data_IF_182814831232
#
_entry.id   IF_182814831232
#
_cell.length_a   1.000
_cell.length_b   1.000
_cell.length_c   1.000
_cell.angle_alpha   90.00
_cell.angle_beta   90.00
_cell.angle_gamma   90.00
#
_symmetry.space_group_name_H-M   'P 1'
#
loop_
_entity.id
_entity.type
_entity.pdbx_description
1 polymer ?
#
# COMPACT_ATOMS: atom_id res chain seq x y z
N UNK A 1 25.98 -31.20 44.08
CA UNK A 1 27.26 -30.58 44.89
C UNK A 1 27.39 -32.42 45.26
N UNK A 2 29.00 -32.65 45.69
CA UNK A 2 29.59 -34.01 46.03
C UNK A 2 28.25 -35.04 45.75
N UNK A 3 27.95 -35.34 44.23
CA UNK A 3 26.71 -36.56 44.09
C UNK A 3 25.47 -36.32 44.75
N UNK A 4 25.28 -35.12 45.43
CA UNK A 4 23.52 -35.18 45.69
C UNK A 4 23.20 -33.88 45.17
N UNK A 5 22.23 -33.48 45.00
CA UNK A 5 20.82 -32.37 44.31
C UNK A 5 20.73 -31.61 45.90
N UNK A 6 21.18 -30.61 44.92
CA UNK A 6 20.94 -28.89 45.94
C UNK A 6 19.93 -28.22 46.28
N UNK A 7 19.08 -27.13 46.62
CA UNK A 7 18.89 -25.83 46.60
C UNK A 7 20.17 -25.27 45.77
N UNK A 8 19.36 -24.15 44.88
CA UNK A 8 20.19 -23.28 44.38
C UNK A 8 20.69 -22.18 45.16
N UNK A 9 20.41 -21.74 46.10
CA UNK A 9 20.30 -20.84 47.41
C UNK A 9 21.06 -21.43 48.28
N UNK A 10 21.80 -22.52 47.87
CA UNK A 10 23.26 -23.23 48.81
C UNK A 10 24.25 -23.08 48.87
N UNK A 11 24.77 -22.57 49.88
CA UNK A 11 26.13 -21.99 49.73
C UNK A 11 27.16 -22.95 49.81
N UNK A 12 28.20 -22.70 49.05
CA UNK A 12 29.19 -23.74 48.35
C UNK A 12 30.70 -23.37 49.57
N UNK A 13 31.04 -24.59 49.53
CA UNK A 13 32.42 -24.78 50.36
C UNK A 13 33.76 -24.82 49.75
N UNK A 14 35.35 -24.80 50.36
CA UNK A 14 36.36 -24.96 49.33
C UNK A 14 36.38 -26.31 49.01
N UNK A 15 36.64 -26.88 48.40
CA UNK A 15 37.12 -28.31 47.99
C UNK A 15 35.53 -28.84 47.80
N UNK A 16 34.40 -28.13 47.31
CA UNK A 16 33.11 -28.82 46.39
C UNK A 16 33.53 -29.16 45.06
N UNK A 17 33.17 -30.16 45.03
CA UNK A 17 32.57 -30.98 43.46
C UNK A 17 31.51 -30.33 42.73
N UNK A 18 30.71 -29.33 42.27
CA UNK A 18 29.69 -28.88 41.69
C UNK A 18 29.32 -29.21 40.10
N UNK A 19 28.23 -29.69 39.75
CA UNK A 19 28.04 -30.21 38.89
C UNK A 19 26.44 -29.37 38.72
N UNK A 20 26.29 -28.57 37.58
CA UNK A 20 25.51 -28.22 36.89
C UNK A 20 24.51 -28.60 35.93
N UNK A 21 22.77 -28.73 36.16
CA UNK A 21 22.00 -29.05 35.49
C UNK A 21 21.74 -28.13 34.61
N UNK A 22 22.07 -27.97 33.15
CA UNK A 22 21.32 -27.22 32.28
C UNK A 22 20.18 -27.69 31.32
N UNK A 23 19.41 -27.06 30.77
CA UNK A 23 18.10 -27.18 30.07
C UNK A 23 18.29 -26.49 28.59
N UNK A 24 18.18 -27.19 27.65
CA UNK A 24 17.51 -26.73 26.28
C UNK A 24 16.46 -25.94 25.99
N UNK A 25 15.67 -25.55 26.77
CA UNK A 25 14.59 -24.97 26.23
C UNK A 25 14.49 -23.84 26.27
N UNK A 26 13.54 -23.40 25.41
CA UNK A 26 13.49 -21.78 25.02
C UNK A 26 13.11 -20.89 26.57
N UNK A 27 12.56 -21.21 26.94
CA UNK A 27 11.76 -21.06 28.06
C UNK A 27 13.45 -20.84 29.59
N UNK A 28 14.03 -21.20 29.69
CA UNK A 28 14.93 -21.55 30.21
C UNK A 28 15.95 -20.49 30.82
N UNK A 29 15.65 -19.85 31.72
CA UNK A 29 16.20 -18.49 32.20
C UNK A 29 16.58 -17.98 33.68
N UNK A 30 16.96 -17.24 34.18
CA UNK A 30 17.02 -16.52 35.33
C UNK A 30 16.04 -16.08 35.75
N UNK A 31 15.50 -16.10 37.04
CA UNK A 31 14.48 -15.22 37.98
C UNK A 31 14.29 -14.27 38.29
N UNK A 32 13.88 -13.51 38.81
CA UNK A 32 14.31 -12.34 39.42
C UNK A 32 14.31 -12.84 41.13
N UNK A 33 13.84 -13.98 41.46
CA UNK A 33 13.91 -13.99 42.65
C UNK A 33 15.79 -14.51 43.06
N UNK A 34 16.33 -14.65 41.70
CA UNK A 34 18.23 -15.10 42.28
C UNK A 34 18.89 -13.83 42.95
N UNK A 35 18.51 -12.95 42.72
CA UNK A 35 18.89 -11.44 43.32
C UNK A 35 18.81 -11.58 44.38
N UNK A 36 18.19 -12.57 45.55
CA UNK A 36 18.03 -12.29 46.52
C UNK A 36 19.01 -13.41 47.04
N UNK A 37 19.20 -14.65 46.63
CA UNK A 37 20.41 -15.29 47.35
C UNK A 37 21.73 -15.30 46.95
N UNK A 38 21.63 -14.60 45.18
CA UNK A 38 23.09 -14.37 45.24
C UNK A 38 24.33 -13.73 46.08
N UNK A 39 25.28 -14.53 46.04
CA UNK A 39 26.65 -13.34 46.81
C UNK A 39 27.34 -12.69 46.15
N UNK A 40 27.77 -13.39 44.54
CA UNK A 40 28.78 -12.51 44.24
C UNK A 40 28.90 -11.71 43.39
N UNK A 41 29.00 -10.33 43.12
CA UNK A 41 29.01 -9.11 42.57
C UNK A 41 28.96 -9.20 41.38
N UNK A 42 29.68 -10.04 40.78
CA UNK A 42 30.26 -10.10 39.15
C UNK A 42 28.65 -11.09 38.94
N UNK A 43 27.76 -12.03 39.42
CA UNK A 43 26.76 -13.01 39.16
C UNK A 43 25.59 -12.03 39.58
N UNK A 44 25.66 -10.98 40.63
CA UNK A 44 24.68 -9.96 40.72
C UNK A 44 24.67 -9.27 39.11
N UNK A 45 25.71 -8.49 39.09
CA UNK A 45 25.95 -7.90 37.71
C UNK A 45 25.15 -8.52 36.28
N UNK A 46 25.52 -10.04 36.47
CA UNK A 46 25.71 -10.44 35.55
C UNK A 46 23.94 -10.52 34.95
N UNK A 47 23.31 -11.07 36.13
CA UNK A 47 21.30 -11.37 36.20
C UNK A 47 20.81 -10.21 35.81
N UNK A 48 21.46 -8.87 36.43
CA UNK A 48 20.70 -7.90 36.03
C UNK A 48 21.20 -7.33 34.75
N UNK A 49 22.11 -7.75 33.85
CA UNK A 49 22.50 -7.15 32.89
C UNK A 49 21.45 -8.20 31.65
N UNK A 50 21.15 -9.29 32.20
CA UNK A 50 20.62 -10.32 31.67
C UNK A 50 18.85 -9.78 31.30
N UNK A 51 18.27 -9.25 32.51
CA UNK A 51 17.24 -8.62 32.72
C UNK A 51 16.92 -7.71 31.96
N UNK A 52 18.09 -6.64 32.23
CA UNK A 52 18.20 -5.57 31.42
C UNK A 52 18.01 -5.41 29.59
N UNK A 53 18.89 -6.30 29.22
CA UNK A 53 18.72 -7.16 28.11
C UNK A 53 17.94 -7.42 27.61
N UNK A 54 16.78 -8.51 28.33
CA UNK A 54 15.65 -9.00 27.78
C UNK A 54 14.55 -7.83 28.00
N UNK A 55 14.09 -6.98 29.17
CA UNK A 55 13.54 -6.00 28.81
C UNK A 55 13.75 -5.18 27.75
N UNK A 56 14.70 -4.78 27.25
CA UNK A 56 15.44 -3.95 26.49
C UNK A 56 15.20 -4.60 25.11
N UNK A 57 15.04 -5.47 24.75
CA UNK A 57 15.00 -6.37 23.39
C UNK A 57 13.20 -6.50 23.01
N UNK A 58 12.55 -6.74 24.16
CA UNK A 58 11.43 -6.09 24.42
C UNK A 58 10.57 -4.96 24.27
N UNK A 59 11.49 -4.38 24.73
CA UNK A 59 11.05 -3.00 24.62
C UNK A 59 11.26 -2.59 23.09
N UNK A 60 11.98 -3.33 22.48
CA UNK A 60 12.73 -2.32 20.97
C UNK A 60 11.51 -2.99 20.25
N UNK A 61 11.15 -3.98 20.58
CA UNK A 61 9.89 -4.89 19.87
C UNK A 61 8.43 -4.03 19.90
N UNK A 62 8.07 -3.38 21.04
CA UNK A 62 7.30 -2.66 21.39
C UNK A 62 7.34 -1.20 20.45
N UNK A 63 8.34 -0.66 20.93
CA UNK A 63 8.74 0.60 20.43
C UNK A 63 8.77 0.40 18.48
N UNK A 64 9.36 -0.46 18.09
CA UNK A 64 8.89 -0.53 16.63
C UNK A 64 7.63 -0.86 16.14
N UNK A 65 6.61 -1.60 16.95
CA UNK A 65 5.03 -2.08 16.79
C UNK A 65 4.50 -0.29 16.84
N UNK A 66 5.03 0.74 18.00
CA UNK A 66 4.09 1.48 18.33
C UNK A 66 4.15 2.53 17.09
N UNK A 67 6.18 2.46 16.97
CA UNK A 67 6.17 3.76 15.68
C UNK A 67 5.26 2.93 14.31
N UNK A 68 5.45 2.18 13.82
CA UNK A 68 4.69 1.04 12.79
C UNK A 68 3.41 1.40 12.81
N UNK A 69 2.52 1.47 13.92
CA UNK A 69 1.15 1.30 14.03
C UNK A 69 0.55 3.08 13.79
N UNK A 70 1.53 4.43 14.29
CA UNK A 70 1.36 5.11 14.39
C UNK A 70 1.39 6.18 12.88
N UNK A 71 2.68 5.52 12.32
CA UNK A 71 3.06 5.83 11.09
C UNK A 71 1.19 5.24 10.00
N UNK A 72 1.47 4.04 9.89
CA UNK A 72 0.06 3.33 9.62
C UNK A 72 -1.06 4.34 9.52
N UNK A 73 -1.41 4.90 10.88
CA UNK A 73 -2.64 5.79 11.33
C UNK A 73 -2.62 7.12 10.70
N UNK A 74 -1.01 7.83 10.47
CA UNK A 74 -1.03 8.80 9.55
C UNK A 74 -0.81 8.64 7.86
N UNK A 75 -1.19 7.43 7.24
CA UNK A 75 -0.94 7.17 5.95
C UNK A 75 0.07 7.14 5.38
N UNK A 76 1.06 7.18 6.32
CA UNK A 76 2.91 7.43 5.89
C UNK A 76 3.41 5.88 5.29
N UNK A 77 4.21 6.27 4.31
CA UNK A 77 4.86 4.67 3.89
C UNK A 77 5.82 4.22 4.44
N UNK A 78 6.08 3.16 5.60
CA UNK A 78 6.49 2.75 6.35
C UNK A 78 8.00 1.96 5.61
N UNK A 79 8.01 1.68 4.78
CA UNK A 79 8.76 0.86 3.93
C UNK A 79 9.94 1.64 3.47
N UNK A 80 9.55 2.89 3.05
CA UNK A 80 10.69 3.78 2.34
C UNK A 80 11.02 5.21 3.35
N UNK A 81 10.19 5.37 4.51
CA UNK A 81 10.74 6.50 5.64
C UNK A 81 11.24 5.91 6.83
N UNK A 82 10.95 4.55 7.02
CA UNK A 82 11.34 3.76 8.09
C UNK A 82 12.86 2.72 7.60
N UNK A 83 13.63 3.81 7.29
CA UNK A 83 14.78 3.51 6.82
C UNK A 83 16.19 3.24 7.38
N UNK A 84 17.49 2.25 7.51
CA UNK A 84 18.38 3.01 8.85
C UNK A 84 18.87 3.95 8.54
N UNK A 85 18.87 4.57 7.31
CA UNK A 85 19.40 5.94 7.59
C UNK A 85 18.62 7.17 7.93
N UNK A 86 17.48 6.92 7.35
CA UNK A 86 16.37 7.87 8.65
C UNK A 86 16.52 7.80 9.88
N UNK A 87 16.26 6.73 10.49
CA UNK A 87 16.60 6.28 12.17
C UNK A 87 17.59 6.95 12.70
N UNK A 88 18.79 6.59 11.91
CA UNK A 88 20.12 6.58 12.37
C UNK A 88 20.48 8.79 12.57
N UNK A 89 20.03 9.60 11.80
CA UNK A 89 19.80 10.72 12.06
C UNK A 89 18.76 11.28 12.76
N UNK A 90 17.85 10.81 12.89
CA UNK A 90 16.67 10.86 14.32
C UNK A 90 17.47 10.42 15.48
N UNK A 91 18.59 9.50 15.42
CA UNK A 91 18.85 8.90 16.45
C UNK A 91 20.13 9.87 17.14
N UNK A 92 20.76 10.37 15.95
CA UNK A 92 22.10 11.39 16.57
C UNK A 92 21.26 12.63 17.03
N UNK A 93 20.10 13.09 16.21
CA UNK A 93 19.27 14.31 17.04
C UNK A 93 18.91 14.34 18.05
N UNK A 94 18.39 12.84 18.86
CA UNK A 94 18.02 12.50 19.64
C UNK A 94 19.10 12.44 21.09
N UNK A 95 20.28 12.54 20.86
CA UNK A 95 21.82 12.10 21.20
C UNK A 95 21.49 10.66 21.76
N UNK A 96 20.96 9.84 21.15
CA UNK A 96 20.56 8.39 20.78
C UNK A 96 21.54 7.82 20.38
N UNK A 97 22.67 6.29 21.25
CA UNK A 97 23.75 5.73 20.71
C UNK A 97 23.08 5.10 19.05
N UNK A 98 22.06 4.88 18.67
CA UNK A 98 21.95 3.95 17.69
C UNK A 98 20.08 3.79 17.24
N UNK A 99 19.98 3.47 16.07
CA UNK A 99 18.70 3.36 15.85
C UNK A 99 17.88 1.81 16.71
N UNK A 100 18.69 1.31 17.35
CA UNK A 100 18.14 0.44 18.89
C UNK A 100 17.60 1.14 19.52
N UNK A 101 18.77 2.38 20.01
CA UNK A 101 18.08 3.13 21.05
C UNK A 101 17.01 3.76 20.77
N UNK A 102 16.44 4.60 19.88
CA UNK A 102 15.49 5.02 19.23
C UNK A 102 14.10 4.03 19.93
N UNK A 103 14.09 2.53 19.45
CA UNK A 103 13.01 2.08 19.05
C UNK A 103 13.15 1.11 21.11
N UNK A 104 14.35 1.32 21.60
CA UNK A 104 14.66 0.94 23.10
C UNK A 104 13.43 2.20 24.03
N UNK A 105 13.70 3.54 23.62
CA UNK A 105 13.30 4.48 24.22
C UNK A 105 12.27 5.03 23.78
N UNK A 106 11.43 4.36 22.71
CA UNK A 106 10.16 4.22 22.41
C UNK A 106 9.02 3.10 23.59
N UNK A 107 9.89 1.86 23.37
CA UNK A 107 9.07 0.90 23.90
C UNK A 107 9.47 1.28 25.57
N UNK A 108 9.71 1.67 26.09
CA UNK A 108 10.13 2.36 27.56
C UNK A 108 9.10 3.60 27.68
N UNK A 109 9.02 4.18 26.87
CA UNK A 109 8.05 5.51 27.63
C UNK A 109 9.37 6.60 27.57
N UNK A 110 10.10 6.40 26.89
CA UNK A 110 10.75 7.25 27.44
C UNK A 110 10.96 8.66 26.17
N UNK A 111 10.91 8.28 25.10
CA UNK A 111 10.58 8.75 24.29
C UNK A 111 8.63 8.61 23.56
N UNK A 112 7.57 9.41 23.00
CA UNK A 112 6.33 9.33 22.18
C UNK A 112 6.78 8.87 20.86
N UNK A 113 5.94 8.12 20.60
CA UNK A 113 6.64 7.30 18.95
C UNK A 113 6.40 8.66 18.09
N UNK A 114 4.79 9.52 18.53
CA UNK A 114 4.80 11.03 17.50
C UNK A 114 5.64 11.73 17.52
N UNK A 115 7.07 11.97 18.53
CA UNK A 115 7.91 12.70 18.71
C UNK A 115 9.04 12.32 17.05
N UNK A 116 9.52 10.66 17.43
CA UNK A 116 9.73 10.21 16.40
C UNK A 116 9.41 10.41 14.80
N UNK A 117 8.18 10.18 14.86
CA UNK A 117 7.15 9.96 13.56
C UNK A 117 7.71 11.47 13.07
N UNK A 118 7.36 12.82 13.82
CA UNK A 118 7.45 13.91 13.64
C UNK A 118 8.62 14.44 12.94
N UNK A 119 9.58 13.88 13.69
CA UNK A 119 11.24 14.17 13.67
C UNK A 119 11.44 13.72 12.23
N UNK A 120 11.13 12.09 12.14
CA UNK A 120 11.64 11.88 10.98
C UNK A 120 10.71 12.27 9.19
N UNK A 121 9.84 13.30 9.82
CA UNK A 121 9.01 14.06 8.62
C UNK A 121 9.74 15.10 8.22
N UNK A 122 10.65 16.05 8.98
CA UNK A 122 11.04 17.17 9.46
C UNK A 122 12.46 16.99 8.71
N UNK A 123 12.92 15.76 9.11
CA UNK A 123 14.41 15.06 8.07
C UNK A 123 14.53 14.53 6.83
N UNK A 124 13.57 14.04 6.77
CA UNK A 124 12.72 14.24 5.28
C UNK A 124 12.58 15.51 4.14
N UNK A 125 12.56 16.55 4.36
CA UNK A 125 12.48 17.66 3.55
C UNK A 125 10.69 18.20 4.28
N UNK A 126 10.15 18.43 5.46
CA UNK A 126 9.21 18.54 5.96
C UNK A 126 7.68 17.67 5.58
N UNK A 127 6.64 18.59 5.71
CA UNK A 127 5.85 17.55 5.18
C UNK A 127 5.84 17.90 3.69
N UNK A 128 6.60 18.89 3.16
CA UNK A 128 6.42 18.76 1.53
C UNK A 128 7.53 17.77 1.16
N UNK A 129 8.88 17.74 1.60
CA UNK A 129 9.51 16.60 1.34
C UNK A 129 8.81 14.90 1.82
N UNK A 130 8.29 14.70 2.42
CA UNK A 130 7.34 13.30 3.28
C UNK A 130 5.98 13.77 2.34
N UNK A 131 5.74 14.75 1.14
CA UNK A 131 4.81 14.47 0.12
C UNK A 131 5.37 13.97 -0.91
N UNK A 132 6.73 14.20 -1.31
CA UNK A 132 7.77 13.73 -2.13
C UNK A 132 7.84 12.54 -2.13
N UNK A 133 8.22 11.83 -0.92
CA UNK A 133 8.06 10.76 -0.90
C UNK A 133 7.41 9.41 -0.21
N UNK A 134 6.02 10.02 0.08
CA UNK A 134 4.93 9.64 -0.41
C UNK A 134 4.40 9.22 -1.73
N UNK A 135 4.81 10.17 -2.68
CA UNK A 135 4.39 10.88 -3.90
C UNK A 135 5.22 9.21 -4.84
N UNK A 136 6.83 9.52 -4.17
CA UNK A 136 7.82 8.30 -4.44
C UNK A 136 7.33 6.78 -3.99
N UNK A 137 6.72 6.68 -2.92
CA UNK A 137 6.59 5.12 -2.12
C UNK A 137 5.52 4.58 -3.16
N UNK A 138 4.28 5.38 -3.42
CA UNK A 138 3.13 5.12 -4.20
C UNK A 138 3.42 4.79 -5.68
N UNK A 139 4.46 5.09 -6.12
CA UNK A 139 5.04 5.11 -7.42
C UNK A 139 5.65 3.16 -7.57
N UNK A 140 5.88 2.71 -6.89
CA UNK A 140 6.19 1.04 -6.97
C UNK A 140 5.21 0.00 -6.47
N UNK A 141 3.99 0.78 -5.83
CA UNK A 141 2.98 -0.74 -6.15
C UNK A 141 1.76 0.23 -6.38
N UNK A 142 1.26 -0.06 -7.39
CA UNK A 142 0.03 1.09 -8.46
C UNK A 142 -0.84 0.86 -7.66
N UNK A 143 -0.99 2.23 -7.40
CA UNK A 143 -2.42 3.04 -7.60
C UNK A 143 -2.36 4.33 -7.80
N UNK A 144 -2.49 4.95 -9.26
CA UNK A 144 -3.15 6.00 -9.10
C UNK A 144 -3.81 6.92 -8.18
N UNK A 145 -3.10 7.75 -7.50
CA UNK A 145 -3.78 9.12 -6.53
C UNK A 145 -3.15 10.02 -7.67
N UNK A 146 -4.38 9.98 -9.06
CA UNK A 146 -4.14 11.68 -9.90
C UNK A 146 -4.26 12.35 -8.91
N UNK A 147 -2.69 13.33 -9.16
CA UNK A 147 -2.63 14.61 -8.57
C UNK A 147 -3.84 15.57 -9.19
N UNK A 148 -4.59 16.19 -9.03
CA UNK A 148 -5.78 16.59 -9.11
C UNK A 148 -5.89 17.70 -10.71
N UNK A 149 -6.10 16.94 -11.46
CA UNK A 149 -6.38 17.53 -12.02
C UNK A 149 -7.82 17.58 -11.94
N UNK A 150 -8.43 19.33 -11.08
CA UNK A 150 -9.87 18.80 -10.68
C UNK A 150 -10.55 18.18 -11.36
N UNK A 151 -11.65 17.43 -10.86
CA UNK A 151 -13.26 17.27 -10.78
C UNK A 151 -13.77 18.74 -11.00
N UNK A 152 -13.49 19.31 -11.98
CA UNK A 152 -13.77 20.93 -11.96
C UNK A 152 -14.81 20.71 -12.93
N UNK A 153 -16.27 20.11 -12.50
CA UNK A 153 -16.82 20.35 -13.23
C UNK A 153 -16.91 19.61 -14.86
N UNK A 154 -16.22 18.88 -15.05
CA UNK A 154 -16.48 18.27 -16.46
C UNK A 154 -17.97 17.23 -16.33
N UNK A 155 -18.77 17.60 -17.36
CA UNK A 155 -20.11 17.18 -17.94
C UNK A 155 -19.14 15.92 -17.70
N UNK A 156 -19.94 14.54 -16.94
CA UNK A 156 -19.82 13.11 -17.42
C UNK A 156 -20.55 12.83 -18.39
N UNK A 157 -21.39 13.62 -19.24
CA UNK A 157 -22.22 13.33 -20.41
C UNK A 157 -23.37 12.62 -20.10
N UNK A 158 -24.32 12.73 -18.58
CA UNK A 158 -25.24 11.63 -18.41
C UNK A 158 -25.98 12.41 -17.18
N UNK A 159 -27.42 12.30 -17.53
CA UNK A 159 -28.29 12.89 -17.00
C UNK A 159 -29.30 12.17 -16.29
N UNK A 160 -29.57 12.03 -15.34
CA UNK A 160 -30.88 11.61 -14.54
C UNK A 160 -31.67 12.21 -14.73
N UNK A 161 -32.64 11.07 -15.36
CA UNK A 161 -34.20 11.05 -15.59
C UNK A 161 -35.12 12.34 -14.33
N UNK A 162 -35.66 13.45 -14.71
CA UNK A 162 -36.01 14.05 -13.51
C UNK A 162 -35.75 14.92 -12.72
N UNK A 163 -33.84 15.18 -12.75
CA UNK A 163 -33.50 15.67 -12.36
C UNK A 163 -31.71 16.01 -12.60
N UNK A 164 -32.07 16.62 -13.31
CA UNK A 164 -30.44 17.63 -14.22
C UNK A 164 -29.34 17.90 -13.62
N UNK A 165 -29.66 18.74 -12.25
CA UNK A 165 -28.81 19.08 -10.89
C UNK A 165 -28.35 17.80 -10.15
N UNK A 166 -28.13 17.10 -10.36
CA UNK A 166 -27.86 16.07 -9.33
C UNK A 166 -26.32 15.85 -9.57
N UNK A 167 -26.17 15.54 -9.02
CA UNK A 167 -23.84 14.77 -8.89
C UNK A 167 -23.56 13.78 -9.48
N UNK A 168 -23.53 13.69 -10.61
CA UNK A 168 -23.26 12.38 -11.29
C UNK A 168 -21.58 11.66 -11.72
N UNK A 169 -21.25 10.62 -11.41
CA UNK A 169 -19.83 9.76 -11.91
C UNK A 169 -20.17 8.84 -12.43
N UNK A 170 -19.26 8.47 -13.37
CA UNK A 170 -19.38 7.44 -13.77
C UNK A 170 -18.48 6.01 -13.19
N UNK A 171 -18.54 4.84 -13.06
CA UNK A 171 -18.11 3.72 -12.25
C UNK A 171 -16.68 3.79 -12.59
N UNK A 172 -15.61 2.98 -11.66
CA UNK A 172 -14.75 2.30 -12.11
C UNK A 172 -14.32 1.35 -12.16
N UNK A 173 -15.28 0.55 -11.52
CA UNK A 173 -15.47 -0.63 -11.81
C UNK A 173 -15.92 -1.27 -13.72
N UNK A 174 -16.87 -1.07 -13.89
CA UNK A 174 -17.60 -1.21 -15.19
C UNK A 174 -16.99 -0.23 -16.15
N UNK A 175 -16.55 0.95 -15.65
CA UNK A 175 -16.11 2.51 -16.95
C UNK A 175 -16.85 2.81 -18.15
N UNK A 176 -18.31 2.32 -17.98
CA UNK A 176 -19.25 2.99 -18.68
C UNK A 176 -18.73 3.80 -20.06
N UNK A 177 -19.22 3.24 -21.09
CA UNK A 177 -18.95 4.46 -22.52
C UNK A 177 -20.11 4.42 -23.52
N UNK A 178 -20.44 5.32 -23.82
CA UNK A 178 -21.76 5.23 -25.20
C UNK A 178 -21.18 4.54 -26.02
N UNK A 179 -21.86 3.20 -26.45
CA UNK A 179 -23.23 3.15 -26.77
C UNK A 179 -23.75 2.37 -25.48
N UNK A 180 -23.39 1.88 -24.71
CA UNK A 180 -23.16 1.01 -23.07
C UNK A 180 -24.91 1.08 -22.55
N UNK A 181 -25.54 0.35 -22.79
CA UNK A 181 -26.37 0.17 -21.70
C UNK A 181 -26.28 0.97 -20.27
N UNK A 182 -26.77 1.83 -19.78
CA UNK A 182 -26.38 1.94 -18.07
C UNK A 182 -27.51 2.53 -17.37
N UNK A 183 -27.05 1.90 -15.90
CA UNK A 183 -28.19 2.75 -14.75
C UNK A 183 -27.41 3.40 -13.65
N UNK A 184 -28.50 4.56 -13.14
CA UNK A 184 -27.55 5.24 -11.64
C UNK A 184 -27.85 4.32 -10.53
N UNK A 185 -27.28 4.46 -9.99
CA UNK A 185 -27.23 4.38 -8.59
C UNK A 185 -26.60 5.49 -7.27
N UNK A 186 -27.43 5.69 -6.53
CA UNK A 186 -27.37 6.71 -5.10
C UNK A 186 -26.46 6.06 -4.61
N UNK A 187 -25.70 6.66 -4.36
CA UNK A 187 -23.96 6.16 -3.18
C UNK A 187 -24.28 7.23 -1.97
N UNK A 188 -24.09 6.45 -0.82
CA UNK A 188 -24.17 6.59 0.45
C UNK A 188 -23.70 8.50 0.53
N UNK A 189 -23.17 9.27 -0.40
CA UNK A 189 -22.18 10.21 0.03
C UNK A 189 -23.03 11.69 -1.11
N UNK A 190 -24.50 10.86 -1.39
CA UNK A 190 -25.86 11.92 -2.18
C UNK A 190 -25.05 11.82 -3.60
N UNK A 191 -24.37 11.36 -4.08
CA UNK A 191 -23.95 11.15 -5.34
C UNK A 191 -24.22 10.26 -6.39
N UNK A 192 -24.61 9.90 -7.62
CA UNK A 192 -25.12 8.92 -8.32
C UNK A 192 -24.02 8.53 -9.26
N UNK A 193 -23.48 7.29 -8.79
CA UNK A 193 -22.49 6.10 -9.67
C UNK A 193 -23.05 5.59 -10.69
N UNK A 194 -22.93 5.73 -12.13
CA UNK A 194 -23.23 5.48 -13.28
C UNK A 194 -22.40 4.31 -13.23
N UNK A 195 -23.46 3.18 -13.73
CA UNK A 195 -22.60 1.63 -14.03
C UNK A 195 -23.57 1.26 -15.15
N UNK A 196 -22.62 0.08 -16.01
CA UNK A 196 -23.05 -0.82 -16.89
C UNK A 196 -24.63 -1.68 -16.64
N UNK A 197 -25.15 -1.70 -17.20
CA UNK A 197 -26.56 -2.60 -16.79
C UNK A 197 -25.97 -3.96 -16.97
N UNK A 198 -24.67 -4.82 -17.26
CA UNK A 198 -24.49 -6.21 -17.04
C UNK A 198 -23.19 -5.76 -16.17
N UNK A 199 -22.53 -5.28 -15.77
CA UNK A 199 -21.71 -4.69 -14.60
C UNK A 199 -22.03 -5.98 -13.55
N UNK A 200 -21.06 -6.97 -13.43
CA UNK A 200 -20.95 -8.20 -12.30
C UNK A 200 -21.26 -7.32 -10.82
N UNK A 201 -21.35 -5.70 -10.47
CA UNK A 201 -21.66 -4.99 -9.43
C UNK A 201 -23.18 -4.76 -9.26
N UNK A 202 -23.39 -4.53 -10.92
CA UNK A 202 -24.92 -4.01 -11.12
C UNK A 202 -26.46 -5.06 -10.40
N UNK A 203 -25.48 -6.43 -10.60
CA UNK A 203 -26.71 -7.06 -10.14
C UNK A 203 -27.12 -7.20 -8.42
N UNK A 204 -25.89 -7.11 -7.96
CA UNK A 204 -26.36 -6.84 -6.50
C UNK A 204 -26.85 -5.29 -6.00
N UNK A 205 -26.21 -4.52 -6.75
CA UNK A 205 -26.77 -2.98 -6.83
C UNK A 205 -28.89 -3.08 -6.81
N UNK A 206 -29.11 -3.88 -8.01
CA UNK A 206 -30.57 -4.38 -8.41
C UNK A 206 -31.04 -4.54 -7.24
N UNK A 207 -30.38 -5.41 -6.42
CA UNK A 207 -31.31 -5.79 -4.91
C UNK A 207 -31.74 -4.87 -4.26
N UNK A 208 -31.46 -3.57 -4.58
CA UNK A 208 -31.49 -2.45 -3.89
C UNK A 208 -32.71 -1.21 -4.88
N UNK A 209 -33.89 -1.62 -5.21
CA UNK A 209 -34.43 -1.04 -6.68
C UNK A 209 -34.68 0.70 -5.90
N UNK A 210 -34.27 0.95 -4.97
CA UNK A 210 -35.20 2.43 -3.64
C UNK A 210 -33.59 2.99 -4.23
N UNK A 211 -32.86 2.67 -4.80
CA UNK A 211 -31.45 3.52 -5.28
C UNK A 211 -31.12 3.46 -6.16
N UNK A 212 -32.05 2.75 -7.26
CA UNK A 212 -31.33 2.82 -8.64
C UNK A 212 -32.43 4.09 -9.47
N UNK A 213 -31.71 4.44 -10.43
CA UNK A 213 -32.36 5.53 -10.90
C UNK A 213 -32.28 5.60 -12.04
N UNK A 214 -32.78 5.93 -13.30
CA UNK A 214 -32.70 6.11 -14.65
C UNK A 214 -32.12 7.00 -14.87
N UNK A 215 -31.00 6.88 -16.08
CA UNK A 215 -30.08 7.60 -16.43
C UNK A 215 -29.77 7.55 -17.94
N UNK A 216 -29.66 9.10 -18.71
CA UNK A 216 -29.72 8.45 -20.10
C UNK A 216 -27.97 9.54 -20.23
N UNK A 217 -27.50 9.32 -21.67
CA UNK A 217 -26.60 9.18 -22.08
C UNK A 217 -26.45 10.79 -22.52
N UNK A 218 -26.04 11.92 -21.92
CA UNK A 218 -26.02 13.08 -22.82
C UNK A 218 -24.71 14.15 -22.78
N UNK A 219 -23.51 13.29 -23.79
CA UNK A 219 -22.43 13.77 -23.89
C UNK A 219 -22.41 15.28 -24.69
N UNK A 220 -21.53 16.15 -23.99
CA UNK A 220 -21.04 17.35 -24.47
C UNK A 220 -19.96 17.17 -25.51
N UNK A 221 -19.32 18.23 -26.28
CA UNK A 221 -18.08 18.58 -26.64
C UNK A 221 -16.91 18.50 -25.77
N UNK A 222 -17.42 18.03 -23.60
CA UNK A 222 -16.04 18.47 -23.23
C UNK A 222 -16.38 16.96 -22.21
N UNK A 223 -16.82 16.10 -22.51
CA UNK A 223 -17.37 15.22 -22.00
C UNK A 223 -15.84 14.06 -22.10
N UNK A 224 -15.54 13.54 -21.05
CA UNK A 224 -14.27 12.88 -21.41
C UNK A 224 -14.78 11.30 -20.75
N UNK A 225 -14.52 10.15 -21.51
CA UNK A 225 -14.29 9.05 -21.08
C UNK A 225 -13.26 8.34 -20.73
N UNK A 226 -13.22 7.64 -19.68
CA UNK A 226 -12.23 6.46 -19.50
C UNK A 226 -12.37 5.07 -20.24
N UNK A 227 -11.69 4.73 -20.90
CA UNK A 227 -11.48 3.50 -21.62
C UNK A 227 -10.36 2.54 -21.09
N UNK A 228 -10.14 1.51 -21.05
CA UNK A 228 -9.45 0.35 -20.93
C UNK A 228 -9.91 -0.82 -22.13
N UNK A 229 -8.37 -1.12 -22.87
CA UNK A 229 -8.59 -1.60 -23.95
C UNK A 229 -7.26 -2.86 -23.34
N UNK A 230 -7.78 -4.22 -24.06
CA UNK A 230 -6.68 -5.18 -23.95
C UNK A 230 -5.89 -5.79 -25.66
N UNK A 231 -4.44 -5.62 -25.29
CA UNK A 231 -4.26 -5.76 -26.71
C UNK A 231 -3.36 -7.56 -26.44
N UNK A 232 -3.63 -8.35 -27.30
CA UNK A 232 -2.92 -9.47 -27.37
C UNK A 232 -1.98 -10.07 -29.02
N UNK A 233 -1.04 -9.96 -28.40
CA UNK A 233 -0.26 -10.22 -29.86
C UNK A 233 1.26 -10.73 -29.69
N UNK A 234 1.69 -10.91 -30.63
CA UNK A 234 3.11 -12.23 -30.69
C UNK A 234 4.31 -11.01 -30.48
N UNK A 235 4.88 -11.56 -29.32
CA UNK A 235 6.36 -10.50 -28.63
C UNK A 235 6.98 -10.23 -29.80
N UNK A 236 7.71 -9.33 -30.36
CA UNK A 236 8.68 -9.09 -31.43
C UNK A 236 8.96 -7.71 -30.81
N UNK A 237 10.88 -7.38 -31.45
CA UNK A 237 11.54 -6.46 -31.15
C UNK A 237 10.44 -4.87 -31.61
N UNK A 238 10.13 -3.90 -30.62
CA UNK A 238 9.48 -2.68 -30.79
C UNK A 238 8.24 -3.02 -31.14
N UNK A 239 7.41 -4.25 -30.41
CA UNK A 239 6.41 -4.16 -30.30
C UNK A 239 5.47 -3.12 -29.69
N UNK A 240 5.79 -2.92 -28.31
CA UNK A 240 5.26 -2.03 -27.40
C UNK A 240 5.38 -0.25 -28.26
N UNK A 241 6.58 -0.16 -29.15
CA UNK A 241 7.13 1.17 -29.17
C UNK A 241 5.90 1.30 -30.70
N UNK A 242 5.53 0.41 -31.41
CA UNK A 242 4.78 0.26 -32.50
C UNK A 242 3.42 0.61 -31.90
N UNK A 243 2.91 -0.15 -30.61
CA UNK A 243 1.75 0.41 -30.43
C UNK A 243 1.19 1.48 -29.68
N UNK A 244 2.18 2.12 -29.31
CA UNK A 244 2.55 3.76 -28.29
C UNK A 244 2.06 4.26 -29.56
N UNK A 245 2.84 4.65 -30.34
CA UNK A 245 2.85 5.14 -31.37
C UNK A 245 1.66 5.33 -32.28
N UNK A 246 1.11 4.06 -32.47
CA UNK A 246 -0.12 3.93 -32.96
C UNK A 246 -1.31 4.75 -32.20
N UNK A 247 -1.38 4.48 -31.12
CA UNK A 247 -2.41 5.25 -30.05
C UNK A 247 -1.83 6.97 -29.91
N UNK A 248 -0.55 7.07 -30.13
CA UNK A 248 -0.47 8.83 -30.35
C UNK A 248 -0.64 9.40 -30.90
N UNK A 249 -0.77 8.51 -32.12
CA UNK A 249 -1.42 9.09 -33.60
C UNK A 249 -2.94 9.05 -33.95
N UNK A 250 -3.36 8.40 -32.88
CA UNK A 250 -4.95 8.69 -32.66
C UNK A 250 -5.39 9.69 -31.81
N UNK A 251 -4.04 10.35 -31.31
CA UNK A 251 -4.37 11.64 -30.48
C UNK A 251 -5.09 11.41 -28.65
N UNK A 252 -5.15 9.99 -28.67
CA UNK A 252 -5.14 9.33 -27.17
C UNK A 252 -4.45 9.55 -26.29
N UNK A 253 -4.80 10.11 -24.86
CA UNK A 253 -4.16 10.05 -23.69
C UNK A 253 -4.00 8.78 -23.02
N UNK A 254 -2.68 8.42 -23.16
CA UNK A 254 -2.62 7.38 -22.44
C UNK A 254 -2.14 7.31 -20.87
N UNK A 255 -3.11 7.13 -20.41
CA UNK A 255 -2.79 7.37 -18.92
C UNK A 255 -1.93 5.92 -18.12
N UNK A 256 -2.49 5.03 -18.34
CA UNK A 256 -1.86 3.36 -17.96
C UNK A 256 -1.53 2.53 -19.29
N UNK A 257 -0.48 2.00 -18.94
CA UNK A 257 -0.12 1.03 -19.88
C UNK A 257 0.76 -0.67 -19.01
N UNK A 258 -0.06 -1.94 -19.17
CA UNK A 258 0.49 -2.85 -18.16
C UNK A 258 0.97 -3.61 -18.87
N UNK A 259 2.36 -4.31 -19.71
CA UNK A 259 1.96 -5.62 -20.13
C UNK A 259 3.10 -6.65 -19.78
N UNK A 260 2.58 -7.70 -19.90
CA UNK A 260 2.78 -9.02 -19.38
C UNK A 260 3.08 -9.79 -21.00
N UNK A 261 4.27 -10.58 -20.82
CA UNK A 261 4.46 -11.23 -21.51
C UNK A 261 4.70 -12.87 -21.31
N UNK A 262 3.73 -13.76 -21.97
CA UNK A 262 3.45 -15.36 -21.75
C UNK A 262 4.60 -16.28 -22.45
N UNK A 263 5.02 -17.20 -21.38
CA UNK A 263 6.21 -18.56 -21.67
C UNK A 263 5.87 -18.71 -23.80
N UNK A 264 4.68 -18.27 -23.48
CA UNK A 264 4.56 -18.85 -25.55
C UNK A 264 4.85 -17.33 -26.38
N UNK A 265 5.47 -16.61 -25.90
CA UNK A 265 5.61 -15.14 -26.43
C UNK A 265 4.28 -14.40 -27.16
N UNK A 266 3.19 -14.92 -26.23
CA UNK A 266 2.19 -13.84 -26.13
C UNK A 266 2.10 -12.94 -25.10
N UNK A 267 2.71 -11.40 -26.28
CA UNK A 267 2.46 -10.09 -25.18
C UNK A 267 0.90 -9.82 -25.17
N UNK A 268 0.44 -9.71 -23.40
CA UNK A 268 -0.86 -9.16 -23.57
C UNK A 268 -0.92 -7.72 -22.74
N UNK A 269 -1.31 -7.08 -23.36
CA UNK A 269 -0.71 -5.50 -22.95
C UNK A 269 -2.25 -4.41 -22.61
N UNK A 270 -2.21 -4.22 -21.64
CA UNK A 270 -3.76 -3.38 -21.18
C UNK A 270 -3.20 -1.52 -21.31
N UNK A 271 -4.02 -1.26 -21.77
CA UNK A 271 -4.10 0.30 -21.68
C UNK A 271 -5.11 1.13 -21.35
N UNK A 272 -4.62 1.88 -20.60
CA UNK A 272 -6.00 3.02 -19.76
C UNK A 272 -5.66 3.75 -20.35
N UNK A 273 -6.70 4.53 -21.04
CA UNK A 273 -6.93 5.93 -21.60
C UNK A 273 -8.28 6.97 -21.80
N UNK A 274 -7.87 8.16 -21.89
CA UNK A 274 -8.94 9.10 -21.85
C UNK A 274 -9.53 9.67 -23.46
N UNK A 275 -10.74 9.45 -23.52
CA UNK A 275 -11.35 10.01 -24.90
C UNK A 275 -12.22 10.84 -24.81
N UNK A 276 -12.59 11.64 -25.71
CA UNK A 276 -13.78 12.41 -25.85
C UNK A 276 -14.90 12.47 -26.64
N UNK A 277 -14.63 11.82 -27.47
CA UNK A 277 -15.90 10.81 -28.27
C UNK A 277 -16.10 9.27 -28.79
N UNK A 278 -16.97 8.69 -28.20
CA UNK A 278 -16.69 7.32 -27.88
C UNK A 278 -17.38 6.44 -29.41
N UNK A 279 -17.07 7.27 -30.63
CA UNK A 279 -16.93 6.91 -31.83
C UNK A 279 -16.06 6.21 -32.31
N UNK A 280 -14.82 7.33 -31.63
CA UNK A 280 -13.25 7.16 -31.62
C UNK A 280 -12.83 5.72 -31.43
N UNK A 281 -13.41 5.26 -30.55
CA UNK A 281 -12.74 3.90 -29.78
C UNK A 281 -12.89 3.02 -30.82
N UNK A 282 -13.48 2.95 -31.65
CA UNK A 282 -13.81 1.47 -33.10
C UNK A 282 -12.57 2.04 -34.15
N UNK A 283 -12.39 3.09 -34.44
CA UNK A 283 -11.03 3.19 -35.04
C UNK A 283 -9.86 2.84 -34.38
N UNK A 284 -9.62 4.08 -32.69
CA UNK A 284 -8.65 3.40 -32.32
C UNK A 284 -8.07 1.79 -32.09
N UNK A 285 -9.41 0.93 -32.06
CA UNK A 285 -9.13 -0.66 -31.88
C UNK A 285 -9.24 -1.23 -33.50
N UNK A 286 -9.17 -0.56 -34.72
CA UNK A 286 -8.92 -0.87 -35.68
C UNK A 286 -7.41 -0.34 -36.12
N UNK A 287 -7.11 0.99 -35.40
CA UNK A 287 -5.57 1.05 -35.78
C UNK A 287 -4.84 0.38 -34.78
N UNK A 288 -4.93 0.25 -33.94
CA UNK A 288 -4.05 -1.05 -32.69
C UNK A 288 -3.91 -2.69 -33.52
N UNK A 289 -5.33 -2.78 -34.54
CA UNK A 289 -5.29 -4.31 -34.89
C UNK A 289 -4.23 -4.14 -36.20
N UNK A 290 -4.24 -3.23 -36.68
CA UNK A 290 -3.38 -3.09 -38.01
C UNK A 290 -1.73 -3.16 -37.85
N UNK A 291 -1.29 -3.12 -36.61
CA UNK A 291 0.08 -3.22 -35.86
C UNK A 291 0.16 -4.61 -36.14
N UNK A 292 1.46 -4.81 -36.94
CA UNK A 292 1.87 -6.33 -37.43
C UNK A 292 2.23 -7.22 -36.02
N UNK A 293 1.49 -8.32 -35.52
CA UNK A 293 1.81 -8.80 -34.41
C UNK A 293 1.07 -8.98 -33.51
N UNK A 294 -0.09 -7.76 -33.78
CA UNK A 294 -1.51 -7.91 -33.19
C UNK A 294 -2.07 -9.15 -33.45
N UNK A 295 -2.74 -10.05 -32.66
CA UNK A 295 -3.70 -10.86 -33.03
C UNK A 295 -5.36 -10.32 -32.44
N UNK A 296 -5.41 -9.63 -31.32
CA UNK A 296 -6.69 -8.95 -31.00
C UNK A 296 -6.23 -7.83 -30.41
N UNK A 297 -7.28 -7.02 -30.36
CA UNK A 297 -7.18 -5.82 -29.54
C UNK A 297 -9.31 -5.47 -28.99
N UNK A 298 -9.58 -5.56 -27.92
CA UNK A 298 -10.84 -4.97 -27.62
C UNK A 298 -11.12 -4.17 -26.61
N UNK A 299 -12.30 -4.27 -26.23
CA UNK A 299 -12.05 -3.00 -24.63
C UNK A 299 -12.44 -4.20 -23.79
N UNK A 300 -11.93 -4.01 -22.23
CA UNK A 300 -12.17 -4.91 -21.81
C UNK A 300 -13.29 -4.25 -20.57
N UNK A 301 -14.37 -5.03 -20.17
CA UNK A 301 -15.42 -4.77 -19.60
C UNK A 301 -15.19 -5.38 -18.19
N UNK A 302 -15.47 -4.87 -16.98
CA UNK A 302 -14.94 -5.63 -15.50
C UNK A 302 -16.19 -6.10 -15.20
#
# INVERSE_FOLDING_TARGET
VNGRLVPLESTLDNGDVVEVFTSKSPNAAPSHDWLTFVKSPRAKAKIRQWFTKERREEAIDRGKDQIAKLMRKEGLPIKRLLTHESLSLVAAHLNLPDVTGVYAAVGEGNLGAQTVVRKVIELLGGEAGVQEDLAEAVTITGRRGRTGLSSGGGDSGVIVKGAPDVWVKLAKCCTPVPPDDILGFVTKGGGVSVHRTDCVNAGNLQLQPEKVFDVEWAPSGSSTFLVNIQVEALDRNRLLSDITMVLSDAHVNILSANLSTSRDRVAKTRFTFEMAEAKHLDTVLKAVRSVPGVFDAYRVTQ
#
